data_IF_060816440336
#
_entry.id   IF_060816440336
#
_cell.length_a   1.000
_cell.length_b   1.000
_cell.length_c   1.000
_cell.angle_alpha   90.00
_cell.angle_beta   90.00
_cell.angle_gamma   90.00
#
_symmetry.space_group_name_H-M   'P 1'
#
loop_
_entity.id
_entity.type
_entity.pdbx_description
1 polymer ?
#
# COMPACT_ATOMS: atom_id res chain seq x y z
N UNK A 1 -13.80 -11.91 4.91
CA UNK A 1 -12.87 -11.19 4.51
C UNK A 1 -11.52 -12.09 4.77
N UNK A 2 -10.52 -12.10 3.25
CA UNK A 2 -9.66 -12.17 3.17
C UNK A 2 -8.43 -10.72 3.94
N UNK A 3 -7.25 -11.58 3.86
CA UNK A 3 -6.03 -10.78 4.31
C UNK A 3 -4.90 -10.69 3.26
N UNK A 4 -5.04 -9.67 2.69
CA UNK A 4 -3.67 -9.56 1.91
C UNK A 4 -2.63 -8.71 2.55
N UNK A 5 -1.23 -9.88 2.37
CA UNK A 5 0.08 -8.63 2.61
C UNK A 5 0.85 -8.21 1.75
N UNK A 6 0.81 -6.79 2.23
CA UNK A 6 1.24 -6.29 1.09
C UNK A 6 2.57 -5.54 1.60
N UNK A 7 4.04 -5.50 0.92
CA UNK A 7 5.28 -5.05 0.97
C UNK A 7 5.49 -4.21 0.55
N UNK A 8 5.61 -2.61 1.26
CA UNK A 8 5.61 -1.27 0.70
C UNK A 8 7.26 -1.23 0.78
N UNK A 9 7.55 -1.45 -0.51
CA UNK A 9 8.78 -0.50 -0.83
C UNK A 9 8.99 0.62 -1.02
N UNK A 10 10.01 1.54 -0.99
CA UNK A 10 10.55 2.77 -1.02
C UNK A 10 11.93 3.03 -1.51
N UNK A 11 11.78 3.35 -3.06
CA UNK A 11 13.43 3.25 -3.62
C UNK A 11 14.01 1.97 -3.68
N UNK A 12 13.58 0.93 -3.89
CA UNK A 12 13.47 -0.90 -4.28
C UNK A 12 14.00 -1.09 -2.72
N UNK A 13 13.94 0.20 -1.27
CA UNK A 13 14.39 -1.08 0.41
C UNK A 13 12.86 -1.23 0.68
N UNK A 14 12.84 -2.05 1.35
CA UNK A 14 11.84 -2.47 2.09
C UNK A 14 11.62 -1.38 3.24
N UNK A 15 10.18 -0.99 3.28
CA UNK A 15 9.68 -0.15 4.08
C UNK A 15 8.65 -0.42 5.18
N UNK A 16 7.74 -0.99 5.02
CA UNK A 16 6.82 -1.78 5.63
C UNK A 16 5.90 -2.77 5.53
N UNK A 17 5.53 -3.61 6.12
CA UNK A 17 4.31 -4.47 5.61
C UNK A 17 2.72 -4.29 5.89
N UNK A 18 1.97 -4.33 5.12
CA UNK A 18 0.42 -3.52 5.38
C UNK A 18 -0.28 -4.94 4.92
N UNK A 19 -1.02 -4.84 6.44
CA UNK A 19 -2.32 -6.23 6.14
C UNK A 19 -3.40 -5.14 5.67
N UNK A 20 -3.91 -5.31 4.30
CA UNK A 20 -5.16 -5.00 3.90
C UNK A 20 -6.34 -6.19 3.67
N UNK A 21 -7.37 -6.10 4.88
CA UNK A 21 -8.50 -6.78 4.70
C UNK A 21 -9.35 -6.06 3.41
N UNK A 22 -9.92 -7.19 3.01
CA UNK A 22 -10.90 -6.99 1.65
C UNK A 22 -12.08 -8.38 1.76
N UNK A 23 -12.93 -8.18 0.84
CA UNK A 23 -14.07 -8.82 1.02
C UNK A 23 -13.70 -9.56 -0.30
N UNK A 24 -13.40 -10.91 -0.36
CA UNK A 24 -13.38 -11.52 -2.13
C UNK A 24 -14.44 -11.84 -2.93
N UNK A 25 -16.26 -11.48 -2.61
CA UNK A 25 -16.66 -11.43 -3.15
C UNK A 25 -17.15 -10.41 -4.24
N UNK A 26 -16.10 -9.14 -3.90
CA UNK A 26 -15.80 -7.81 -4.52
C UNK A 26 -14.62 -8.19 -5.06
N UNK A 27 -14.54 -7.12 -6.31
CA UNK A 27 -13.22 -6.89 -7.13
C UNK A 27 -12.41 -6.22 -5.96
N UNK A 28 -10.99 -6.45 -6.46
CA UNK A 28 -10.27 -5.99 -5.06
C UNK A 28 -9.67 -4.77 -6.38
N UNK A 29 -9.85 -3.56 -5.12
CA UNK A 29 -9.26 -2.06 -5.15
C UNK A 29 -8.18 -1.75 -5.01
N UNK A 30 -7.75 -1.48 -5.92
CA UNK A 30 -6.19 -1.10 -6.20
C UNK A 30 -6.02 0.70 -5.29
N UNK A 31 -6.34 1.47 -6.12
CA UNK A 31 -6.98 2.73 -5.32
C UNK A 31 -7.32 2.80 -3.85
N UNK A 32 -8.43 2.18 -3.64
CA UNK A 32 -8.99 1.76 -2.07
C UNK A 32 -7.60 1.61 -1.14
N UNK A 33 -6.70 0.43 -1.60
CA UNK A 33 -5.74 -0.29 -1.20
C UNK A 33 -4.40 0.88 -0.57
N UNK A 34 -4.17 1.21 -1.62
CA UNK A 34 -3.79 2.66 -1.78
C UNK A 34 -3.62 3.91 -0.83
N UNK A 35 -4.88 4.31 -0.93
CA UNK A 35 -5.56 4.96 -0.10
C UNK A 35 -5.54 4.59 1.28
N UNK A 36 -5.48 3.76 1.70
CA UNK A 36 -5.84 3.09 3.31
C UNK A 36 -4.42 2.77 3.66
N UNK A 37 -2.97 3.02 2.17
CA UNK A 37 -1.48 2.73 2.86
C UNK A 37 -1.81 4.00 3.06
N UNK A 38 -1.68 5.17 2.33
CA UNK A 38 -1.37 6.13 2.33
C UNK A 38 -1.84 6.92 3.67
N UNK A 39 -2.85 6.72 4.19
CA UNK A 39 -4.00 7.08 5.54
C UNK A 39 -2.85 6.18 6.38
N UNK A 40 -2.55 5.54 6.37
CA UNK A 40 -1.63 4.29 7.40
C UNK A 40 -0.38 5.48 7.47
N UNK A 41 0.03 5.63 6.49
CA UNK A 41 1.32 6.41 6.02
C UNK A 41 1.51 7.37 5.46
N UNK A 42 0.96 8.70 6.03
CA UNK A 42 0.61 9.85 5.76
C UNK A 42 2.19 10.69 4.82
N UNK A 43 3.51 10.05 5.67
CA UNK A 43 4.76 10.27 5.31
C UNK A 43 4.72 9.81 4.21
N UNK A 44 4.44 8.64 3.28
CA UNK A 44 5.22 8.24 2.37
C UNK A 44 4.41 8.86 1.38
N UNK A 45 3.07 9.20 1.13
CA UNK A 45 1.96 9.99 0.48
C UNK A 45 2.94 11.25 -0.35
N UNK A 46 3.58 11.91 0.88
CA UNK A 46 4.47 12.93 0.85
C UNK A 46 5.90 13.01 -0.16
N UNK A 47 5.99 11.29 0.32
CA UNK A 47 7.67 11.00 -0.12
C UNK A 47 7.12 10.83 -1.65
N UNK A 48 6.36 10.03 -2.31
CA UNK A 48 5.52 9.94 -3.49
C UNK A 48 5.32 11.03 -4.37
N UNK A 49 4.77 12.06 -3.71
CA UNK A 49 4.44 13.40 -4.66
C UNK A 49 6.06 13.78 -4.53
N UNK A 50 7.03 13.86 -3.87
CA UNK A 50 8.21 14.30 -4.10
C UNK A 50 8.92 13.61 -5.57
N UNK A 51 8.40 12.60 -5.89
CA UNK A 51 9.11 12.12 -6.56
C UNK A 51 9.73 10.73 -6.78
N UNK A 52 9.46 9.86 -5.36
CA UNK A 52 9.95 9.02 -4.58
C UNK A 52 9.04 7.73 -4.87
N UNK A 53 10.47 6.34 -5.34
CA UNK A 53 9.81 5.30 -6.07
C UNK A 53 8.66 4.60 -5.17
N UNK A 54 7.71 4.61 -4.68
CA UNK A 54 6.86 3.70 -3.95
C UNK A 54 6.39 2.62 -4.98
N UNK A 55 6.70 1.15 -3.78
CA UNK A 55 6.13 0.05 -4.86
C UNK A 55 5.41 -0.66 -3.69
N UNK A 56 3.91 -1.63 -4.21
CA UNK A 56 3.54 -2.50 -3.41
C UNK A 56 3.49 -3.62 -4.26
N UNK A 57 4.66 -4.60 -3.51
CA UNK A 57 4.60 -5.52 -3.85
C UNK A 57 3.68 -6.91 -2.66
N UNK A 58 3.04 -8.15 -3.43
CA UNK A 58 1.90 -8.49 -2.89
C UNK A 58 2.33 -10.24 -3.58
#
# INVERSE_FOLDING_TARGET
MKTLMIDIMLNDRFYAAFRYKYCPAFKFDIEDMTNKVYERYPTLRKRAMNGEKVVFAF
#
